data_IF_241380194191
#
_entry.id   IF_241380194191
#
_cell.length_a   1.000
_cell.length_b   1.000
_cell.length_c   1.000
_cell.angle_alpha   90.00
_cell.angle_beta   90.00
_cell.angle_gamma   90.00
#
_symmetry.space_group_name_H-M   'P 1'
#
loop_
_entity.id
_entity.type
_entity.pdbx_description
1 polymer ?
#
# COMPACT_ATOMS: atom_id res chain seq x y z
N UNK A 1 -15.44 0.12 14.83
CA UNK A 1 -14.61 1.17 14.58
C UNK A 1 -15.03 0.57 13.42
N UNK A 2 -15.88 1.53 12.53
CA UNK A 2 -15.65 1.33 11.03
C UNK A 2 -13.83 1.47 10.15
N UNK A 3 -13.90 0.57 9.18
CA UNK A 3 -12.66 -0.18 8.73
C UNK A 3 -11.66 1.26 8.22
N UNK A 4 -12.83 2.39 7.72
CA UNK A 4 -12.33 3.46 6.70
C UNK A 4 -11.44 4.42 7.71
N UNK A 5 -12.31 4.55 9.11
CA UNK A 5 -11.90 5.67 10.18
C UNK A 5 -10.72 4.92 10.62
N UNK A 6 -10.89 3.24 11.41
CA UNK A 6 -9.43 3.08 12.07
C UNK A 6 -8.27 2.81 11.35
N UNK A 7 -8.29 3.04 9.52
CA UNK A 7 -7.18 2.76 8.85
C UNK A 7 -6.85 4.20 8.70
N UNK A 8 -7.60 5.41 8.93
CA UNK A 8 -7.34 6.60 8.95
C UNK A 8 -6.65 7.05 10.00
N UNK A 9 -7.37 6.81 11.33
CA UNK A 9 -6.20 7.13 12.33
C UNK A 9 -4.92 6.47 11.97
N UNK A 10 -4.77 4.89 12.00
CA UNK A 10 -3.44 4.44 11.88
C UNK A 10 -2.80 5.34 10.99
N UNK A 11 -3.15 5.84 9.56
CA UNK A 11 -1.92 6.25 8.89
C UNK A 11 -2.03 7.89 9.54
N UNK A 12 -2.88 8.54 10.09
CA UNK A 12 -2.73 9.90 10.69
C UNK A 12 -1.79 9.65 11.83
N UNK A 13 -1.82 8.60 12.70
CA UNK A 13 -0.89 8.61 14.00
C UNK A 13 0.82 8.48 13.37
N UNK A 14 1.06 7.21 12.14
CA UNK A 14 1.95 7.51 11.67
C UNK A 14 2.79 8.29 10.98
N UNK A 15 1.91 9.24 10.35
CA UNK A 15 2.26 10.36 9.46
C UNK A 15 2.57 11.72 10.40
N UNK A 16 1.74 11.69 11.54
CA UNK A 16 2.25 12.72 12.12
C UNK A 16 3.92 12.60 12.86
N UNK A 17 4.24 11.36 13.38
CA UNK A 17 5.20 11.49 13.98
C UNK A 17 6.20 11.53 13.39
N UNK A 18 6.25 12.15 11.36
CA UNK A 18 6.95 11.72 10.21
C UNK A 18 7.00 13.19 9.72
N UNK A 19 6.15 13.99 10.22
CA UNK A 19 6.34 15.12 9.97
C UNK A 19 6.46 16.73 10.69
N UNK A 20 6.53 17.74 10.32
CA UNK A 20 6.98 18.98 11.23
C UNK A 20 5.71 19.23 11.61
N UNK A 21 4.90 19.75 10.71
CA UNK A 21 3.61 20.48 10.53
C UNK A 21 2.26 19.66 10.82
N UNK A 22 2.21 18.63 12.09
CA UNK A 22 1.21 17.82 12.15
C UNK A 22 -0.32 18.55 11.95
N UNK A 23 -0.11 19.84 12.16
CA UNK A 23 -1.57 20.28 12.28
C UNK A 23 -2.29 21.38 10.46
N UNK A 24 -0.77 20.47 9.48
CA UNK A 24 -1.15 21.01 7.97
C UNK A 24 -1.65 19.29 7.58
N UNK A 25 -1.41 18.69 8.18
CA UNK A 25 -1.92 17.06 7.16
C UNK A 25 -3.52 17.10 7.42
N UNK A 26 -3.80 16.41 6.43
CA UNK A 26 -5.40 15.82 6.63
C UNK A 26 -5.46 14.50 5.60
N UNK A 27 -6.17 14.09 5.97
CA UNK A 27 -6.37 12.67 4.86
C UNK A 27 -8.05 12.17 4.56
N UNK A 28 -7.98 12.83 3.53
CA UNK A 28 -9.41 12.72 2.94
C UNK A 28 -9.87 11.41 2.17
N UNK A 29 -10.99 10.53 2.76
CA UNK A 29 -11.28 9.24 2.21
C UNK A 29 -12.64 9.09 1.52
N UNK A 30 -12.36 8.03 0.50
CA UNK A 30 -13.13 8.30 -0.61
C UNK A 30 -13.25 6.64 -1.16
N UNK A 31 -13.52 6.65 -2.37
CA UNK A 31 -13.87 5.12 -2.89
C UNK A 31 -13.44 4.78 -4.52
N UNK A 32 -12.62 4.36 -4.99
CA UNK A 32 -12.12 3.99 -6.23
C UNK A 32 -13.22 3.76 -6.99
N UNK A 33 -13.27 3.62 -8.21
CA UNK A 33 -13.68 3.27 -9.62
C UNK A 33 -13.90 1.70 -9.14
N UNK A 34 -12.45 1.20 -8.62
CA UNK A 34 -12.51 -0.28 -8.17
C UNK A 34 -13.18 -0.66 -7.00
N UNK A 35 -13.66 -0.13 -6.39
CA UNK A 35 -14.56 -0.52 -5.05
C UNK A 35 -13.79 -0.54 -4.26
N UNK A 36 -12.12 -0.29 -4.03
CA UNK A 36 -11.34 -0.08 -2.94
C UNK A 36 -11.56 1.79 -2.19
N UNK A 37 -10.89 1.53 -0.80
CA UNK A 37 -10.71 2.63 0.07
C UNK A 37 -9.92 3.65 -0.32
N UNK A 38 -9.93 4.71 -0.61
CA UNK A 38 -9.13 5.59 -1.41
C UNK A 38 -8.75 6.56 -0.02
N UNK A 39 -7.37 7.04 0.31
CA UNK A 39 -7.09 7.73 1.29
C UNK A 39 -5.88 8.54 0.55
N UNK A 40 -6.25 10.33 0.35
CA UNK A 40 -5.48 11.21 -0.29
C UNK A 40 -4.92 12.03 0.88
N UNK A 41 -3.75 11.79 1.35
CA UNK A 41 -3.08 12.69 2.33
C UNK A 41 -2.46 14.11 1.55
N UNK A 42 -3.04 15.09 2.25
CA UNK A 42 -2.27 16.22 2.23
C UNK A 42 -1.55 16.65 3.08
N UNK A 43 0.05 17.18 2.70
CA UNK A 43 0.76 17.61 3.86
C UNK A 43 1.67 18.86 3.15
N UNK A 44 1.71 19.83 3.96
CA UNK A 44 2.84 21.06 3.91
C UNK A 44 4.08 20.47 2.88
N UNK A 45 4.18 21.17 1.84
CA UNK A 45 4.99 21.03 0.71
C UNK A 45 6.45 20.03 1.97
N UNK A 46 6.97 20.70 2.67
CA UNK A 46 8.41 20.60 3.36
C UNK A 46 7.96 19.00 4.14
N UNK A 47 7.28 18.75 4.00
CA UNK A 47 6.92 17.29 4.80
C UNK A 47 6.41 16.08 3.97
N UNK A 48 5.86 16.58 2.50
CA UNK A 48 5.77 15.68 1.36
C UNK A 48 7.60 14.58 0.95
N UNK A 49 8.40 15.20 1.27
CA UNK A 49 9.78 14.72 1.37
C UNK A 49 10.13 14.08 2.70
N UNK A 50 9.64 13.95 3.43
CA UNK A 50 10.06 13.37 5.00
C UNK A 50 8.97 12.11 4.88
N UNK A 51 7.57 12.23 4.44
CA UNK A 51 6.71 11.28 4.37
C UNK A 51 6.80 10.24 2.84
N UNK A 52 7.38 10.54 2.41
CA UNK A 52 7.71 10.15 0.74
C UNK A 52 9.21 9.04 0.90
N UNK A 53 10.03 9.76 1.45
CA UNK A 53 11.37 9.02 2.17
C UNK A 53 12.40 9.22 0.90
N UNK A 54 13.34 8.54 1.03
CA UNK A 54 14.67 8.40 -0.01
C UNK A 54 13.58 7.37 -0.86
N UNK A 55 14.30 7.39 -2.13
CA UNK A 55 13.66 6.38 -3.51
C UNK A 55 11.99 5.80 -2.92
N UNK A 56 11.44 6.73 -1.82
CA UNK A 56 9.98 6.47 -1.81
C UNK A 56 9.93 5.44 -1.20
N UNK A 57 10.91 4.96 -0.14
CA UNK A 57 10.97 4.05 0.98
C UNK A 57 10.12 3.79 1.37
N UNK A 58 9.91 5.27 2.38
CA UNK A 58 9.27 5.54 3.36
C UNK A 58 7.99 4.98 3.37
N UNK A 59 7.25 6.05 2.00
CA UNK A 59 5.70 5.98 2.22
C UNK A 59 5.50 4.34 1.14
N UNK A 60 6.42 3.88 0.84
CA UNK A 60 5.95 2.34 0.12
C UNK A 60 6.34 1.17 1.40
N UNK A 61 6.62 1.93 2.78
CA UNK A 61 6.35 0.70 3.94
C UNK A 61 5.13 1.14 4.87
N UNK A 62 4.93 2.37 4.55
CA UNK A 62 3.65 2.79 4.71
C UNK A 62 2.75 2.22 4.41
N UNK A 63 2.23 2.05 2.77
CA UNK A 63 1.32 1.06 2.24
C UNK A 63 1.08 -0.08 2.04
N UNK A 64 2.61 -0.67 2.74
CA UNK A 64 2.42 -2.42 2.58
C UNK A 64 1.89 -2.67 4.54
N UNK A 65 1.93 -1.49 5.19
CA UNK A 65 1.43 -1.37 6.77
C UNK A 65 -0.33 -1.34 6.76
N UNK A 66 -0.67 -0.70 5.78
CA UNK A 66 -1.91 -0.13 5.60
C UNK A 66 -2.62 -0.94 4.50
N UNK A 67 -2.01 -1.38 3.67
CA UNK A 67 -2.61 -2.93 3.24
C UNK A 67 -3.25 -4.00 4.01
N UNK A 68 -1.80 -4.61 5.07
CA UNK A 68 -1.85 -5.72 5.90
C UNK A 68 -3.00 -5.00 7.00
N UNK A 69 -3.36 -4.14 7.42
CA UNK A 69 -4.14 -3.66 8.23
C UNK A 69 -5.35 -4.31 7.44
N UNK A 70 -5.69 -3.26 6.62
CA UNK A 70 -7.23 -3.33 5.41
C UNK A 70 -7.43 -4.97 5.37
N UNK A 71 -6.67 -5.74 4.97
CA UNK A 71 -6.63 -7.16 4.75
C UNK A 71 -7.59 -7.74 6.29
N UNK A 72 -7.07 -7.22 7.57
CA UNK A 72 -7.99 -8.32 8.45
C UNK A 72 -9.28 -7.16 8.48
N UNK A 73 -9.53 -6.56 7.98
CA UNK A 73 -11.03 -6.22 7.54
C UNK A 73 -11.95 -6.20 6.14
N UNK A 74 -10.97 -7.22 5.76
CA UNK A 74 -11.17 -8.14 4.54
C UNK A 74 -11.63 -6.66 2.99
N UNK A 75 -11.12 -5.65 3.58
CA UNK A 75 -11.03 -4.83 2.41
C UNK A 75 -9.76 -4.23 1.47
N UNK A 76 -10.31 -3.63 0.29
CA UNK A 76 -8.94 -3.28 -0.02
C UNK A 76 -8.55 -1.56 -0.22
N UNK A 77 -7.18 -0.97 -0.38
CA UNK A 77 -7.22 0.35 0.07
C UNK A 77 -6.08 0.82 -0.93
N UNK A 78 -6.28 1.96 -1.08
CA UNK A 78 -5.45 2.78 -2.20
C UNK A 78 -4.93 4.11 -1.44
N UNK A 79 -3.53 4.35 -1.68
CA UNK A 79 -2.93 5.25 -0.79
C UNK A 79 -2.07 6.51 -1.68
N UNK A 80 -2.42 7.86 -1.78
CA UNK A 80 -1.77 8.91 -2.19
C UNK A 80 -1.25 10.08 -1.36
N UNK A 81 -0.49 10.34 -1.83
CA UNK A 81 0.45 12.00 -1.26
C UNK A 81 0.11 12.52 -2.28
N UNK A 82 -0.10 14.12 -2.08
CA UNK A 82 -0.64 14.82 -2.93
C UNK A 82 0.90 15.77 -2.90
N UNK A 83 0.98 16.20 -4.23
CA UNK A 83 2.11 16.88 -4.05
C UNK A 83 3.57 15.72 -4.95
N UNK A 84 3.23 14.48 -5.29
CA UNK A 84 3.73 13.41 -5.71
C UNK A 84 3.01 13.16 -7.22
N UNK A 85 4.01 13.15 -7.80
CA UNK A 85 3.44 12.63 -9.58
C UNK A 85 3.68 11.09 -9.35
N UNK A 86 2.54 10.49 -9.42
CA UNK A 86 2.86 8.89 -9.51
C UNK A 86 4.03 8.14 -10.50
N UNK A 87 4.39 9.11 -11.30
CA UNK A 87 5.86 8.94 -12.40
C UNK A 87 7.11 8.97 -11.87
N UNK A 88 7.16 9.48 -10.96
CA UNK A 88 8.32 9.61 -10.49
C UNK A 88 9.02 8.70 -9.84
N UNK A 89 8.34 7.61 -9.22
CA UNK A 89 8.75 6.27 -8.24
C UNK A 89 8.46 5.05 -8.95
N UNK A 90 8.26 4.92 -10.24
CA UNK A 90 8.10 3.84 -11.28
C UNK A 90 9.83 3.94 -11.03
N UNK A 91 10.44 3.05 -10.00
CA UNK A 91 11.94 2.17 -11.08
C UNK A 91 10.95 0.80 -11.48
N UNK A 92 11.68 0.47 -12.70
CA UNK A 92 11.26 -0.57 -13.65
C UNK A 92 11.28 -1.81 -12.54
N UNK A 93 9.78 -2.27 -12.55
CA UNK A 93 9.87 -3.50 -11.82
C UNK A 93 10.36 -4.72 -12.24
N UNK A 94 11.59 -5.58 -11.62
CA UNK A 94 12.09 -6.64 -12.36
C UNK A 94 10.63 -7.72 -12.76
N UNK A 95 10.66 -7.85 -13.97
CA UNK A 95 9.88 -8.57 -14.72
C UNK A 95 10.96 -9.92 -14.74
N UNK A 96 10.46 -10.91 -14.01
CA UNK A 96 11.57 -12.13 -13.60
C UNK A 96 11.75 -12.34 -11.84
N UNK A 97 10.37 -13.15 -11.33
CA UNK A 97 10.27 -14.17 -10.55
C UNK A 97 9.45 -15.62 -11.22
N UNK A 98 9.75 -16.06 -11.96
CA UNK A 98 9.42 -17.68 -12.81
C UNK A 98 10.23 -18.25 -10.86
N UNK A 99 9.45 -18.77 -10.09
CA UNK A 99 9.83 -19.45 -9.29
C UNK A 99 9.67 -21.21 -9.66
N UNK A 100 9.86 -22.21 -11.03
CA UNK A 100 9.81 -23.06 -10.85
C UNK A 100 9.79 -24.12 -10.09
N UNK A 101 9.19 -24.84 -9.15
CA UNK A 101 9.65 -26.47 -9.00
C UNK A 101 8.64 -26.98 -7.85
N UNK A 102 7.93 -27.90 -8.64
CA UNK A 102 6.85 -29.28 -7.95
C UNK A 102 7.22 -30.28 -8.58
N UNK A 103 7.62 -30.75 -8.84
CA UNK A 103 7.78 -32.52 -9.33
C UNK A 103 7.57 -32.79 -8.20
N UNK A 104 6.26 -33.45 -8.32
CA UNK A 104 5.76 -34.29 -7.50
C UNK A 104 5.13 -36.12 -8.80
N UNK A 105 5.54 -36.65 -8.54
CA UNK A 105 5.45 -38.43 -8.71
C UNK A 105 4.62 -38.53 -8.13
N UNK A 106 3.45 -38.87 -8.48
CA UNK A 106 2.24 -40.20 -8.13
C UNK A 106 1.81 -40.70 -9.53
N UNK A 107 1.77 -42.20 -9.42
CA UNK A 107 1.42 -42.86 -10.37
C UNK A 107 0.31 -43.17 -10.56
N UNK A 108 -0.81 -43.90 -11.58
CA UNK A 108 -1.83 -44.74 -11.22
C UNK A 108 -1.32 -46.19 -12.53
N UNK A 109 -1.59 -47.08 -12.03
CA UNK A 109 -1.47 -48.46 -12.29
C UNK A 109 -2.04 -48.80 -13.74
N UNK A 110 -2.68 -49.81 -14.55
CA UNK A 110 -3.54 -50.33 -15.23
C UNK A 110 -3.19 -50.48 -16.86
N UNK A 111 -2.94 -51.19 -17.65
CA UNK A 111 -2.95 -52.54 -17.33
C UNK A 111 -4.10 -53.11 -18.53
N UNK A 112 -3.60 -54.05 -19.28
CA UNK A 112 -4.55 -54.31 -20.40
C UNK A 112 -4.82 -53.83 -21.52
N UNK A 113 -5.22 -54.19 -23.13
CA UNK A 113 -4.91 -55.37 -23.53
C UNK A 113 -4.42 -56.07 -25.13
#
# INVERSE_FOLDING_TARGET
MDAPEALREFLMYVIANLIEQPKQASIAVGTTQAGAISYRIHLAPEDVRRVVGKNGFTISAIRSLVNVAAARYGVKVSLRVDGVREEEFQSPQPAGAQAGAGSGVDGEQGGEE
#
